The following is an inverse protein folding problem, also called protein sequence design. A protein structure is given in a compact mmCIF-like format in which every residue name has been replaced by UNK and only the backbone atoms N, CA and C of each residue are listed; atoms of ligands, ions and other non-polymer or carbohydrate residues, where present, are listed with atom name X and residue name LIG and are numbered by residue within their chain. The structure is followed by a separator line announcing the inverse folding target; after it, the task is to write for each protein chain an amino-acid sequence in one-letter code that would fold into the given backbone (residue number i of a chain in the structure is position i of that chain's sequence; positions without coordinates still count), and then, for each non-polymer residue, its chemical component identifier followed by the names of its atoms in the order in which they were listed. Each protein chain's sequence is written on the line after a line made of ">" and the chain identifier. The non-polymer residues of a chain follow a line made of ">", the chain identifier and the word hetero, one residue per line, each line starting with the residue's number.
data_IF_677287664655
#
_entry.id   IF_677287664655
#
_cell.length_a   1.000
_cell.length_b   1.000
_cell.length_c   1.000
_cell.angle_alpha   90.00
_cell.angle_beta   90.00
_cell.angle_gamma   90.00
#
_symmetry.space_group_name_H-M   'P 1'
#
loop_
_entity.id
_entity.type
_entity.pdbx_description
1 polymer ?
#
# COMPACT_ATOMS: atom_id res chain seq x y z
N UNK A 1 -53.76 -14.44 -5.78
CA UNK A 1 -52.72 -14.80 -4.76
C UNK A 1 -51.82 -14.36 -5.58
N UNK A 2 -51.33 -12.91 -5.03
CA UNK A 2 -50.17 -12.56 -6.31
C UNK A 2 -48.89 -11.81 -4.64
N UNK A 3 -47.38 -12.07 -5.23
CA UNK A 3 -46.79 -11.83 -4.68
C UNK A 3 -46.44 -11.33 -3.60
N UNK A 4 -46.10 -13.12 -2.86
CA UNK A 4 -44.94 -13.18 -1.71
C UNK A 4 -43.22 -13.50 -2.21
N UNK A 5 -43.03 -13.77 -3.37
CA UNK A 5 -41.72 -14.34 -4.13
C UNK A 5 -40.63 -13.60 -4.08
N UNK A 6 -40.82 -12.57 -4.16
CA UNK A 6 -40.17 -11.18 -4.52
C UNK A 6 -39.40 -10.41 -3.43
N UNK A 7 -39.68 -10.86 -2.01
CA UNK A 7 -39.81 -9.73 -0.84
C UNK A 7 -38.53 -10.17 0.17
N UNK A 8 -38.19 -12.12 -0.33
CA UNK A 8 -36.98 -12.29 0.30
C UNK A 8 -35.96 -11.74 -0.28
N UNK A 9 -35.96 -12.22 -1.95
CA UNK A 9 -34.93 -11.30 -2.36
C UNK A 9 -34.42 -10.32 -2.68
N UNK A 10 -35.56 -9.61 -2.75
CA UNK A 10 -35.22 -8.05 -2.04
C UNK A 10 -34.74 -7.63 -0.70
N UNK A 11 -34.68 -8.60 0.52
CA UNK A 11 -34.00 -8.65 1.08
C UNK A 11 -32.77 -9.08 1.50
N UNK A 12 -32.11 -10.16 0.50
CA UNK A 12 -31.07 -10.86 0.40
C UNK A 12 -29.90 -9.59 -0.41
N UNK A 13 -30.80 -8.75 -1.30
CA UNK A 13 -29.93 -8.15 -2.27
C UNK A 13 -29.74 -6.53 -1.31
N UNK A 14 -30.51 -6.03 -0.58
CA UNK A 14 -30.17 -5.38 0.63
C UNK A 14 -28.94 -5.71 1.75
N UNK A 15 -29.33 -6.72 1.99
CA UNK A 15 -28.35 -7.48 3.07
C UNK A 15 -26.30 -7.66 2.34
N UNK A 16 -27.09 -7.92 1.13
CA UNK A 16 -25.46 -8.18 0.38
C UNK A 16 -24.94 -6.88 0.47
N UNK A 17 -25.53 -5.71 -0.62
CA UNK A 17 -25.68 -4.27 -0.45
C UNK A 17 -24.88 -3.48 1.12
N UNK A 18 -25.54 -3.86 1.89
CA UNK A 18 -24.86 -3.51 3.44
C UNK A 18 -23.51 -4.70 3.54
N UNK A 19 -23.91 -5.67 3.60
CA UNK A 19 -22.26 -6.31 3.14
C UNK A 19 -20.78 -5.85 2.73
N UNK A 20 -21.41 -5.43 1.98
CA UNK A 20 -20.11 -4.14 1.15
C UNK A 20 -19.80 -3.30 1.38
N UNK A 21 -20.30 -2.90 1.99
CA UNK A 21 -20.35 -0.74 2.07
C UNK A 21 -18.92 -0.98 3.62
N UNK A 22 -18.85 -1.89 4.39
CA UNK A 22 -17.97 -2.17 5.71
C UNK A 22 -16.40 -2.88 5.02
N UNK A 23 -16.49 -2.49 3.77
CA UNK A 23 -15.04 -3.36 3.56
C UNK A 23 -13.84 -1.65 3.84
N UNK A 24 -13.22 -2.29 4.68
CA UNK A 24 -12.00 -1.09 4.92
C UNK A 24 -11.41 -0.87 3.86
N UNK A 25 -10.96 0.28 4.30
CA UNK A 25 -10.55 1.13 3.03
C UNK A 25 -9.05 0.47 3.26
N UNK A 26 -8.55 -0.14 2.12
CA UNK A 26 -6.91 -0.53 1.91
C UNK A 26 -6.48 0.66 2.27
N UNK A 27 -5.78 1.53 3.08
CA UNK A 27 -4.45 2.54 2.81
C UNK A 27 -3.51 2.06 2.63
N UNK A 28 -3.54 2.07 1.38
CA UNK A 28 -1.75 1.60 0.08
C UNK A 28 -0.89 2.54 1.44
N UNK A 29 -0.46 1.61 2.08
CA UNK A 29 1.23 2.24 2.88
C UNK A 29 2.19 2.53 2.24
N UNK A 30 2.58 3.65 1.71
CA UNK A 30 3.88 3.20 0.56
C UNK A 30 5.00 2.77 1.67
N UNK A 31 5.15 1.09 1.78
CA UNK A 31 6.13 0.68 2.34
C UNK A 31 7.59 1.42 1.63
N UNK A 32 8.61 1.71 2.01
CA UNK A 32 10.03 2.02 1.34
C UNK A 32 11.12 1.10 2.21
N UNK A 33 12.00 0.44 1.72
CA UNK A 33 12.76 -0.53 2.60
C UNK A 33 14.26 -0.45 1.91
N UNK A 34 14.94 -0.03 2.89
CA UNK A 34 16.20 0.20 2.33
C UNK A 34 17.47 -0.62 3.06
N UNK A 35 17.40 -2.00 2.61
CA UNK A 35 19.11 -2.63 3.04
C UNK A 35 20.15 -2.17 3.32
N UNK A 36 20.83 -2.56 4.55
CA UNK A 36 22.16 -1.99 4.47
C UNK A 36 22.88 -3.05 3.81
N UNK A 37 24.02 -2.44 3.32
CA UNK A 37 25.35 -2.76 2.38
C UNK A 37 25.31 -2.62 1.32
N UNK A 38 23.63 -2.59 0.11
CA UNK A 38 22.98 -2.54 -0.75
C UNK A 38 23.13 -1.54 -2.02
N UNK A 39 22.77 -1.16 -2.77
CA UNK A 39 22.74 -0.30 -4.07
C UNK A 39 21.26 -0.08 -4.91
N UNK A 40 20.22 -1.15 -3.98
CA UNK A 40 19.07 -1.09 -4.07
C UNK A 40 18.12 -1.33 -2.78
N UNK A 41 17.03 -0.48 -3.13
CA UNK A 41 15.87 -0.36 -2.51
C UNK A 41 14.71 -0.84 -3.00
N UNK A 42 13.62 -1.15 -2.20
CA UNK A 42 12.25 -1.32 -2.46
C UNK A 42 10.79 -0.14 -2.47
N UNK A 43 9.98 0.24 -2.89
CA UNK A 43 9.27 0.84 -2.96
C UNK A 43 7.74 -0.42 -3.20
N UNK A 44 6.83 -0.41 -1.90
CA UNK A 44 6.01 -1.24 -2.09
C UNK A 44 6.37 -3.21 -3.25
N UNK A 45 7.86 -3.12 -2.44
CA UNK A 45 8.15 -4.88 -3.13
C UNK A 45 9.09 -4.72 -4.65
N UNK A 46 8.62 -3.23 -5.02
CA UNK A 46 9.67 -2.82 -6.61
C UNK A 46 11.20 -2.28 -6.15
N UNK A 47 12.07 -3.04 -6.42
CA UNK A 47 13.54 -2.90 -6.30
C UNK A 47 13.72 -1.56 -7.04
N UNK A 48 14.34 -1.05 -6.89
CA UNK A 48 15.37 0.53 -7.56
C UNK A 48 16.33 0.58 -6.98
N UNK A 49 17.25 0.99 -8.09
CA UNK A 49 18.84 1.12 -7.91
C UNK A 49 18.90 2.80 -7.40
N UNK A 50 20.21 2.01 -6.48
CA UNK A 50 20.52 3.73 -6.09
C UNK A 50 22.03 4.18 -6.39
N UNK A 51 22.79 5.27 -6.05
CA UNK A 51 23.76 5.72 -6.65
C UNK A 51 25.17 5.34 -5.43
N UNK A 52 24.53 5.36 -4.13
CA UNK A 52 25.37 4.80 -3.38
C UNK A 52 24.60 3.42 -2.48
N UNK A 53 25.36 3.13 -1.91
CA UNK A 53 25.17 1.86 -0.22
C UNK A 53 24.86 2.88 0.56
N UNK A 54 23.68 1.86 1.21
CA UNK A 54 23.10 2.42 2.76
C UNK A 54 24.24 2.15 3.04
N UNK A 55 24.70 2.30 4.60
CA UNK A 55 25.80 2.21 5.49
C UNK A 55 25.57 2.55 6.77
N UNK A 56 25.68 2.23 8.05
CA UNK A 56 25.46 2.41 9.41
C UNK A 56 26.99 3.12 9.82
N UNK A 57 26.80 4.03 10.72
CA UNK A 57 28.13 5.02 10.86
C UNK A 57 27.70 5.65 11.93
N UNK A 58 28.80 5.53 12.91
CA UNK A 58 28.55 6.36 14.49
C UNK A 58 26.83 6.15 14.91
N UNK A 59 26.46 4.83 14.96
CA UNK A 59 25.46 4.34 15.34
C UNK A 59 24.29 5.00 14.90
N UNK A 60 24.21 5.16 13.36
CA UNK A 60 23.65 6.15 12.16
C UNK A 60 23.26 5.33 10.96
N UNK A 61 21.87 5.04 10.41
CA UNK A 61 22.35 4.74 9.25
C UNK A 61 21.77 5.81 8.26
N UNK A 62 22.89 5.21 7.51
CA UNK A 62 22.90 6.75 6.15
C UNK A 62 22.55 6.60 4.73
N UNK A 63 21.27 6.60 4.06
CA UNK A 63 20.75 6.42 3.18
C UNK A 63 21.01 7.29 1.90
N UNK A 64 21.39 6.94 0.74
CA UNK A 64 21.22 8.07 -0.58
C UNK A 64 20.88 9.19 -0.98
N UNK A 65 20.84 10.07 -0.69
CA UNK A 65 19.77 11.28 -1.58
C UNK A 65 19.91 10.96 -2.75
N UNK A 66 18.95 10.56 -3.46
CA UNK A 66 18.49 10.62 -4.91
C UNK A 66 18.14 11.72 -5.42
N UNK A 67 18.68 12.93 -5.73
CA UNK A 67 17.71 14.22 -5.98
C UNK A 67 16.63 14.00 -7.12
N UNK A 68 16.52 13.31 -8.04
CA UNK A 68 15.15 13.29 -9.20
C UNK A 68 14.59 12.15 -8.94
N UNK A 69 14.84 11.90 -8.05
CA UNK A 69 13.35 10.80 -7.71
C UNK A 69 12.98 10.67 -6.09
N UNK A 70 12.15 11.34 -5.80
CA UNK A 70 11.53 11.55 -4.77
C UNK A 70 10.66 10.57 -4.36
N UNK A 71 10.92 9.45 -3.53
CA UNK A 71 10.98 8.36 -3.11
C UNK A 71 9.17 8.42 -2.56
N UNK A 72 8.73 9.68 -1.79
CA UNK A 72 7.92 9.90 -0.72
C UNK A 72 6.57 10.76 -1.75
N UNK A 73 7.30 10.76 -2.84
CA UNK A 73 5.57 10.91 -3.86
C UNK A 73 4.75 12.08 -3.73
N UNK A 74 5.46 13.16 -2.83
CA UNK A 74 5.07 14.37 -2.61
C UNK A 74 5.58 15.07 -3.50
N UNK A 75 5.23 15.74 -4.64
CA UNK A 75 5.60 17.26 -5.01
C UNK A 75 4.44 18.75 -4.51
#
# INVERSE_FOLDING_TARGET
>A
MRQILGKPILFIIVLLMVFTSSLPAMANESQIAFPVGKKVYSINGQEKTMDAQTFVSNGRTYIPFVTWENPWGRR
#
